data_IF_610559236466
#
_entry.id   IF_610559236466
#
_cell.length_a   1.000
_cell.length_b   1.000
_cell.length_c   1.000
_cell.angle_alpha   90.00
_cell.angle_beta   90.00
_cell.angle_gamma   90.00
#
_symmetry.space_group_name_H-M   'P 1'
#
loop_
_entity.id
_entity.type
_entity.pdbx_description
1 polymer ?
#
# COMPACT_ATOMS: atom_id res chain seq x y z
N UNK A 1 -0.22 -10.26 14.93
CA UNK A 1 -0.77 -11.51 14.05
C UNK A 1 -1.82 -11.89 14.85
N UNK A 2 -2.18 -12.23 16.30
CA UNK A 2 -2.95 -12.31 17.08
C UNK A 2 -4.14 -11.29 17.04
N UNK A 3 -3.81 -10.13 16.60
CA UNK A 3 -4.02 -8.84 16.64
C UNK A 3 -4.64 -8.14 15.31
N UNK A 4 -4.23 -9.33 14.24
CA UNK A 4 -4.96 -8.77 12.86
C UNK A 4 -6.08 -10.46 12.73
N UNK A 5 -6.38 -11.64 13.30
CA UNK A 5 -6.77 -12.57 13.59
C UNK A 5 -6.24 -13.59 12.58
N UNK A 6 -4.55 -13.54 12.93
CA UNK A 6 -3.80 -14.69 11.45
C UNK A 6 -3.60 -15.68 13.30
N UNK A 7 -3.49 -16.87 12.93
CA UNK A 7 -3.29 -17.66 14.04
C UNK A 7 -1.97 -18.08 13.89
N UNK A 8 -1.43 -18.03 15.72
CA UNK A 8 -0.06 -17.67 15.61
C UNK A 8 1.22 -18.71 14.60
N UNK A 9 0.74 -19.70 14.68
CA UNK A 9 1.20 -21.00 14.06
C UNK A 9 1.89 -20.90 12.56
N UNK A 10 1.15 -20.16 12.18
CA UNK A 10 1.48 -19.54 10.51
C UNK A 10 2.69 -19.90 9.69
N UNK A 11 3.57 -19.23 10.82
CA UNK A 11 5.09 -19.25 11.01
C UNK A 11 5.69 -20.95 10.55
N UNK A 12 5.05 -21.71 10.96
CA UNK A 12 5.63 -23.22 11.49
C UNK A 12 4.49 -24.29 9.90
N UNK A 13 3.48 -23.69 9.86
CA UNK A 13 2.33 -24.25 8.33
C UNK A 13 2.74 -23.88 7.14
N UNK A 14 3.27 -22.53 6.85
CA UNK A 14 3.55 -21.92 5.41
C UNK A 14 5.40 -21.20 5.18
N UNK A 15 5.54 -21.00 3.91
CA UNK A 15 6.40 -20.63 3.79
C UNK A 15 5.89 -19.53 2.49
N UNK A 16 6.61 -18.30 2.61
CA UNK A 16 6.19 -17.11 2.29
C UNK A 16 7.28 -16.74 1.09
N UNK A 17 6.81 -16.99 -0.18
CA UNK A 17 7.39 -16.17 -1.33
C UNK A 17 6.67 -14.86 -2.20
N UNK A 18 7.78 -13.80 -1.89
CA UNK A 18 6.98 -12.68 -2.67
C UNK A 18 7.43 -12.47 -4.23
N UNK A 19 6.80 -12.16 -4.83
CA UNK A 19 7.09 -11.98 -6.25
C UNK A 19 6.29 -11.03 -6.81
N UNK A 20 7.49 -10.00 -7.18
CA UNK A 20 7.43 -8.98 -7.97
C UNK A 20 7.35 -8.98 -9.65
N UNK A 21 6.72 -8.87 -10.16
CA UNK A 21 6.44 -8.98 -11.71
C UNK A 21 7.39 -8.35 -12.22
N UNK A 22 7.65 -7.98 -13.44
CA UNK A 22 8.62 -7.52 -14.71
C UNK A 22 10.17 -8.09 -13.79
N UNK A 23 10.27 -9.09 -13.57
CA UNK A 23 11.73 -9.62 -12.75
C UNK A 23 13.18 -9.32 -13.53
N UNK A 24 12.73 -8.83 -14.66
CA UNK A 24 14.14 -8.25 -15.51
C UNK A 24 14.44 -6.47 -15.53
N UNK A 25 13.16 -5.81 -14.99
CA UNK A 25 13.86 -4.63 -14.67
C UNK A 25 13.94 -4.41 -13.11
N UNK A 26 14.94 -3.95 -12.54
CA UNK A 26 15.40 -3.49 -11.22
C UNK A 26 14.60 -2.89 -10.74
N UNK A 27 14.04 -3.23 -8.98
CA UNK A 27 12.77 -2.96 -8.57
C UNK A 27 13.87 -2.00 -7.22
N UNK A 28 14.11 -0.89 -7.07
CA UNK A 28 14.93 -0.13 -6.40
C UNK A 28 13.79 0.58 -5.79
N UNK A 29 14.46 0.46 -4.63
CA UNK A 29 14.14 1.13 -3.49
C UNK A 29 12.86 0.65 -2.65
N UNK A 30 12.80 1.35 -1.09
CA UNK A 30 11.53 0.50 -0.48
C UNK A 30 10.51 0.30 0.03
N UNK A 31 10.06 1.88 -1.07
CA UNK A 31 8.46 2.32 -1.32
C UNK A 31 7.54 1.02 -1.58
N UNK A 32 7.73 0.05 -1.74
CA UNK A 32 6.95 -0.81 -2.18
C UNK A 32 6.92 -2.08 -0.77
N UNK A 33 7.05 -1.70 0.74
CA UNK A 33 7.44 -2.44 1.70
C UNK A 33 5.42 -2.11 2.24
N UNK A 34 4.93 -1.40 2.15
CA UNK A 34 3.23 -1.49 2.73
C UNK A 34 2.68 -2.20 1.94
N UNK A 35 3.18 -2.30 0.43
CA UNK A 35 2.66 -3.33 -0.89
C UNK A 35 2.54 -5.43 -0.26
N UNK A 36 3.88 -5.02 -0.17
CA UNK A 36 4.14 -6.18 0.45
C UNK A 36 3.72 -6.77 1.55
N UNK A 37 4.13 -6.08 2.49
CA UNK A 37 3.17 -6.35 3.58
C UNK A 37 1.45 -6.43 3.70
N UNK A 38 0.97 -6.10 2.73
CA UNK A 38 -0.50 -6.21 2.44
C UNK A 38 -0.93 -7.27 1.57
N UNK A 39 0.14 -8.06 0.98
CA UNK A 39 -0.53 -8.92 0.40
C UNK A 39 -0.19 -10.26 1.18
N UNK A 40 0.82 -10.09 1.94
CA UNK A 40 1.07 -10.91 3.15
C UNK A 40 -0.14 -11.22 3.94
N UNK A 41 -0.36 -10.21 4.64
CA UNK A 41 -1.78 -9.99 5.37
C UNK A 41 -2.64 -10.48 4.76
N UNK A 42 -3.12 -10.56 3.39
CA UNK A 42 -4.36 -10.61 2.61
C UNK A 42 -4.29 -11.90 2.31
N UNK A 43 -3.15 -12.97 2.43
CA UNK A 43 -2.83 -14.41 1.89
C UNK A 43 -3.26 -14.83 2.93
N UNK A 44 -2.82 -14.69 4.26
CA UNK A 44 -2.36 -15.29 5.27
C UNK A 44 -3.97 -15.07 5.97
N UNK A 45 -5.07 -13.92 6.47
CA UNK A 45 -5.88 -13.79 6.57
C UNK A 45 -7.16 -14.56 5.53
N UNK A 46 -6.64 -14.77 4.55
CA UNK A 46 -7.60 -15.26 3.24
C UNK A 46 -8.74 -14.12 2.72
N UNK A 47 -8.79 -12.62 3.00
CA UNK A 47 -9.20 -11.53 2.75
C UNK A 47 -8.22 -10.77 1.59
N UNK A 48 -9.64 -10.50 0.70
CA UNK A 48 -9.07 -10.03 -0.93
C UNK A 48 -8.70 -8.57 -0.35
N UNK A 49 -7.48 -7.96 -1.02
CA UNK A 49 -7.56 -6.75 -1.09
C UNK A 49 -8.37 -6.20 -2.06
N UNK A 50 -8.81 -5.03 -2.08
CA UNK A 50 -8.75 -4.18 -2.64
C UNK A 50 -8.74 -3.83 -4.50
N UNK A 51 -9.34 -4.43 -5.81
CA UNK A 51 -9.05 -4.26 -6.69
C UNK A 51 -8.41 -2.66 -7.32
N UNK A 52 -9.09 -1.78 -6.72
CA UNK A 52 -9.47 -0.08 -7.69
C UNK A 52 -8.21 0.70 -6.68
N UNK A 53 -7.42 -0.26 -5.54
CA UNK A 53 -6.79 0.37 -4.90
C UNK A 53 -4.91 0.63 -5.43
N UNK A 54 -4.40 1.56 -5.48
CA UNK A 54 -3.03 1.70 -5.31
C UNK A 54 -2.20 1.94 -4.42
N UNK A 55 -1.26 1.34 -4.31
CA UNK A 55 -0.30 1.81 -2.85
C UNK A 55 0.97 2.34 -2.79
N UNK A 56 1.48 3.20 -2.16
CA UNK A 56 3.35 3.42 -2.04
C UNK A 56 3.62 3.54 -0.65
N UNK A 57 4.67 3.36 -0.13
CA UNK A 57 5.21 3.46 0.90
C UNK A 57 6.23 2.38 1.43
N UNK A 58 7.52 3.20 2.09
CA UNK A 58 8.48 2.50 3.05
C UNK A 58 7.81 2.24 4.21
N UNK A 59 8.09 0.95 4.91
CA UNK A 59 7.50 0.51 6.07
C UNK A 59 8.72 0.03 7.16
N UNK A 60 8.66 0.84 8.56
CA UNK A 60 9.64 0.36 9.61
C UNK A 60 8.98 -1.40 10.15
N UNK A 61 9.74 -1.35 10.78
CA UNK A 61 9.58 -2.73 11.47
C UNK A 61 8.35 -2.16 12.91
N UNK A 62 8.39 -1.23 13.46
CA UNK A 62 7.33 -0.60 14.34
C UNK A 62 5.96 -0.31 13.64
N UNK A 63 5.38 -0.30 11.95
CA UNK A 63 4.61 -0.44 11.28
C UNK A 63 4.39 0.94 10.69
N UNK A 64 5.41 1.93 11.21
CA UNK A 64 5.36 3.64 11.10
C UNK A 64 5.38 3.49 9.31
N UNK A 65 4.86 4.17 8.04
CA UNK A 65 4.89 4.51 7.38
C UNK A 65 5.45 5.44 6.85
N UNK A 66 6.67 5.41 5.93
CA UNK A 66 7.25 6.43 5.62
C UNK A 66 7.62 7.83 4.13
N UNK A 67 8.05 8.54 4.30
CA UNK A 67 7.78 8.95 2.52
C UNK A 67 8.57 8.55 1.95
N UNK A 68 8.11 8.60 0.51
CA UNK A 68 8.81 7.92 -1.06
C UNK A 68 8.62 9.12 -1.68
N UNK A 69 10.03 8.96 -2.50
CA UNK A 69 10.29 9.22 -4.04
C UNK A 69 9.26 9.26 -5.14
N UNK A 70 9.22 10.30 -5.92
CA UNK A 70 8.86 10.06 -7.26
C UNK A 70 7.39 9.56 -7.18
N UNK A 71 6.23 10.85 -6.28
CA UNK A 71 5.03 10.81 -6.27
C UNK A 71 4.43 11.04 -7.52
N UNK A 72 4.81 11.95 -8.38
CA UNK A 72 4.29 12.63 -9.56
C UNK A 72 4.20 11.23 -10.37
N UNK A 73 5.15 10.79 -10.98
CA UNK A 73 5.20 9.43 -11.75
C UNK A 73 3.95 8.02 -11.09
N UNK A 74 4.57 7.99 -10.21
CA UNK A 74 3.49 6.98 -9.64
C UNK A 74 2.16 7.30 -9.75
N UNK A 75 1.17 8.78 -9.43
CA UNK A 75 0.35 9.20 -9.51
C UNK A 75 -0.28 9.01 -10.53
N UNK A 76 0.25 9.19 -11.89
CA UNK A 76 0.38 9.66 -13.32
C UNK A 76 0.06 7.95 -13.66
N UNK A 77 0.94 7.03 -12.92
CA UNK A 77 0.78 5.49 -13.61
C UNK A 77 -0.20 4.91 -13.07
N UNK A 78 -1.37 5.31 -11.66
CA UNK A 78 -2.26 4.84 -10.87
C UNK A 78 -2.94 5.30 -11.73
N UNK A 79 -3.23 6.74 -12.31
CA UNK A 79 -4.15 7.48 -12.99
C UNK A 79 -4.56 6.49 -14.48
N UNK A 80 -3.26 6.21 -15.05
CA UNK A 80 -3.94 5.56 -16.25
C UNK A 80 -3.78 4.15 -16.17
N UNK A 81 -3.74 3.28 -15.36
CA UNK A 81 -3.95 2.07 -14.67
C UNK A 81 -5.42 2.15 -14.40
N UNK A 82 -6.00 3.42 -14.30
CA UNK A 82 -7.29 3.46 -13.72
C UNK A 82 -8.20 3.33 -12.58
N UNK A 83 -7.02 2.55 -11.79
CA UNK A 83 -7.01 3.16 -10.09
C UNK A 83 -8.23 4.00 -9.44
N UNK A 84 -8.82 3.48 -8.76
CA UNK A 84 -10.29 4.93 -7.68
C UNK A 84 -9.07 5.54 -6.67
N UNK A 85 -8.17 4.97 -5.76
CA UNK A 85 -7.83 5.17 -4.68
C UNK A 85 -6.01 5.10 -4.88
N UNK A 86 -5.49 6.08 -4.14
CA UNK A 86 -4.33 5.36 -3.93
C UNK A 86 -4.03 6.29 -2.52
N UNK A 87 -3.00 4.82 -1.71
CA UNK A 87 -3.06 5.21 -0.16
C UNK A 87 -1.26 5.51 -0.53
N UNK A 88 -1.16 6.89 0.14
CA UNK A 88 0.07 7.74 0.30
C UNK A 88 0.84 7.82 1.57
N UNK A 89 1.67 8.14 1.87
CA UNK A 89 2.57 7.81 3.28
C UNK A 89 1.97 9.87 3.40
N UNK A 90 1.65 10.15 4.79
CA UNK A 90 1.12 11.67 5.15
C UNK A 90 2.27 12.39 4.72
N UNK A 91 3.87 12.16 4.88
CA UNK A 91 4.97 13.04 4.80
C UNK A 91 5.26 13.09 3.24
N UNK A 92 4.00 12.58 2.05
CA UNK A 92 4.39 13.00 0.94
C UNK A 92 2.92 14.00 0.54
N UNK A 93 2.01 14.54 1.45
CA UNK A 93 1.07 15.44 1.32
C UNK A 93 1.13 16.74 0.72
N UNK A 94 2.44 17.19 1.07
CA UNK A 94 3.18 18.47 0.51
C UNK A 94 3.60 18.28 -0.92
N UNK A 95 4.41 17.41 -1.36
CA UNK A 95 4.46 16.98 -2.90
C UNK A 95 3.45 16.98 -3.66
N UNK A 96 2.34 16.60 -3.28
CA UNK A 96 1.25 16.24 -3.74
C UNK A 96 0.51 17.44 -3.96
N UNK A 97 0.52 18.39 -3.20
CA UNK A 97 -0.19 19.82 -2.83
C UNK A 97 0.18 20.60 -4.02
N UNK A 98 1.61 20.73 -4.40
CA UNK A 98 2.38 20.97 -5.95
C UNK A 98 2.03 20.70 -6.99
N UNK A 99 1.11 19.35 -6.68
CA UNK A 99 0.77 18.93 -8.74
C UNK A 99 -0.41 19.75 -8.89
N UNK A 100 -0.76 19.60 -10.33
CA UNK A 100 -1.57 20.06 -10.59
C UNK A 100 -3.11 19.46 -10.34
N UNK A 101 -4.54 20.17 -10.01
CA UNK A 101 -5.14 19.94 -9.89
C UNK A 101 -5.92 18.86 -10.73
N UNK A 102 -5.60 18.15 -11.96
CA UNK A 102 -6.09 17.22 -12.38
C UNK A 102 -5.73 16.20 -11.98
N UNK A 103 -4.39 16.17 -11.48
CA UNK A 103 -3.93 14.62 -10.97
C UNK A 103 -4.61 14.47 -9.68
N UNK A 104 -5.11 15.60 -9.14
CA UNK A 104 -5.78 15.21 -7.39
C UNK A 104 -7.42 14.81 -7.50
N UNK A 105 -7.74 15.47 -8.82
CA UNK A 105 -9.13 14.99 -8.70
C UNK A 105 -9.90 13.95 -9.33
N UNK A 106 -8.18 13.36 -10.00
CA UNK A 106 -9.01 11.93 -11.25
C UNK A 106 -8.99 10.83 -10.11
N UNK A 107 -8.20 10.69 -8.83
CA UNK A 107 -8.17 9.32 -8.27
C UNK A 107 -8.61 10.01 -6.30
N UNK A 108 -8.89 9.02 -5.45
CA UNK A 108 -9.35 9.40 -4.21
C UNK A 108 -7.57 9.38 -3.39
N UNK A 109 -7.68 9.99 -2.61
CA UNK A 109 -6.30 9.94 -2.18
C UNK A 109 -6.60 9.92 -0.64
N UNK A 110 -5.98 8.71 -0.34
CA UNK A 110 -6.07 8.30 1.25
C UNK A 110 -4.19 8.54 1.93
N UNK A 111 -4.49 9.21 3.06
CA UNK A 111 -2.69 9.70 3.81
C UNK A 111 -2.52 8.60 4.93
N UNK A 112 -1.66 8.42 5.05
CA UNK A 112 -1.40 7.45 5.79
C UNK A 112 -0.51 7.48 6.91
N UNK A 113 -0.22 6.97 8.29
CA UNK A 113 0.97 7.32 8.94
C UNK A 113 1.32 5.85 9.56
N UNK A 114 0.71 4.70 9.67
CA UNK A 114 0.67 3.77 10.15
C UNK A 114 -0.10 2.43 9.46
N UNK A 115 0.72 1.17 9.13
CA UNK A 115 0.26 0.55 8.66
C UNK A 115 -0.94 -0.44 8.94
N UNK A 116 -1.83 -0.14 10.14
CA UNK A 116 -3.13 -0.44 10.38
C UNK A 116 -3.84 0.55 9.42
N UNK A 117 -3.40 1.82 9.33
CA UNK A 117 -4.48 2.75 8.21
C UNK A 117 -4.33 2.11 6.79
N UNK A 118 -3.27 1.47 6.21
CA UNK A 118 -2.70 0.82 5.10
C UNK A 118 -4.02 -0.25 4.96
N UNK A 119 -4.01 -1.40 5.84
CA UNK A 119 -4.40 -2.49 5.85
C UNK A 119 -5.77 -2.26 5.88
N UNK A 120 -6.47 -1.26 6.61
CA UNK A 120 -7.94 -0.77 6.98
C UNK A 120 -8.54 -0.40 5.56
N UNK A 121 -7.55 0.28 4.47
CA UNK A 121 -8.12 0.95 3.67
C UNK A 121 -7.60 0.03 2.18
N UNK A 122 -6.90 -0.83 2.81
CA UNK A 122 -6.66 -1.66 1.35
C UNK A 122 -7.36 -3.10 0.92
N UNK A 123 -7.96 -3.81 2.28
CA UNK A 123 -8.58 -5.14 2.19
C UNK A 123 -9.73 -4.80 2.21
N UNK A 124 -11.08 -5.71 2.21
CA UNK A 124 -12.18 -5.99 2.09
C UNK A 124 -12.77 -5.87 3.28
N UNK A 125 -13.85 -5.51 3.42
CA UNK A 125 -14.70 -5.82 4.80
C UNK A 125 -13.72 -4.89 5.91
N UNK A 126 -12.60 -4.62 6.08
CA UNK A 126 -12.57 -3.33 7.13
C UNK A 126 -12.71 -2.08 6.66
N UNK A 127 -13.23 -1.72 8.00
CA UNK A 127 -13.58 0.29 7.79
C UNK A 127 -12.33 0.87 7.26
N UNK A 128 -12.67 1.86 5.96
CA UNK A 128 -11.75 2.74 5.69
C UNK A 128 -12.00 3.67 6.27
N UNK A 129 -10.56 4.20 7.20
CA UNK A 129 -10.24 5.44 7.65
C UNK A 129 -11.08 6.58 7.08
N UNK A 130 -11.41 7.58 7.34
CA UNK A 130 -12.36 8.96 7.17
C UNK A 130 -11.24 10.20 6.90
#
# INVERSE_FOLDING_TARGET
AEDLGISSDWRDNFDVAVLATMMAIPKEGPSAGVTIVTGIVSALKGVPVRPEVAMTGEITIMGKVLGVGGIQPKLMAAMEAGVKVVILPEENRNDVAHLPDYMRDKVELVYVSDIREVLAAALVGEDRPA
#
